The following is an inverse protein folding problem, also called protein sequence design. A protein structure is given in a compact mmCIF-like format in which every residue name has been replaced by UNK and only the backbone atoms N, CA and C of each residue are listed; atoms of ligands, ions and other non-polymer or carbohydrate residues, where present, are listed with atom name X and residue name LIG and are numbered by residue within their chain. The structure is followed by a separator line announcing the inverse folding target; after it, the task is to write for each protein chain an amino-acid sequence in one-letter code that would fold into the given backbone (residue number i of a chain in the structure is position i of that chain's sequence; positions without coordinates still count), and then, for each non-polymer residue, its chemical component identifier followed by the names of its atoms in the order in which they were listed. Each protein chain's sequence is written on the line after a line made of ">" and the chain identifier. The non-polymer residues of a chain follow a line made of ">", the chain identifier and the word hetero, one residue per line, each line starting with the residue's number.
data_IF_879025934655
#
_entry.id   IF_879025934655
#
_cell.length_a   1.000
_cell.length_b   1.000
_cell.length_c   1.000
_cell.angle_alpha   90.00
_cell.angle_beta   90.00
_cell.angle_gamma   90.00
#
_symmetry.space_group_name_H-M   'P 1'
#
loop_
_entity.id
_entity.type
_entity.pdbx_description
1 polymer ?
#
# COMPACT_ATOMS: atom_id res chain seq x y z
N UNK A 1 20.35 -22.91 -17.09
CA UNK A 1 19.70 -21.45 -17.72
C UNK A 1 17.79 -21.59 -17.38
N UNK A 2 18.19 -21.20 -16.19
CA UNK A 2 16.71 -21.36 -15.66
C UNK A 2 16.72 -19.12 -15.31
N UNK A 3 15.77 -19.27 -16.18
CA UNK A 3 14.95 -17.69 -16.18
C UNK A 3 13.61 -17.78 -15.10
N UNK A 4 13.65 -17.60 -13.55
CA UNK A 4 12.83 -17.48 -13.12
C UNK A 4 11.75 -15.62 -13.55
N UNK A 5 11.28 -15.96 -14.35
CA UNK A 5 10.23 -14.84 -14.49
C UNK A 5 9.10 -14.69 -13.55
N UNK A 6 9.49 -13.50 -12.72
CA UNK A 6 8.51 -13.15 -11.59
C UNK A 6 7.37 -12.64 -12.33
N UNK A 7 6.08 -12.84 -12.57
CA UNK A 7 5.00 -12.19 -13.09
C UNK A 7 4.59 -11.66 -12.13
N UNK A 8 5.34 -10.20 -12.32
CA UNK A 8 4.53 -9.04 -11.51
C UNK A 8 3.01 -8.25 -11.54
N UNK A 9 2.72 -9.14 -10.40
CA UNK A 9 1.66 -8.90 -10.28
C UNK A 9 1.19 -6.73 -10.68
N UNK A 10 0.23 -6.49 -11.07
CA UNK A 10 -0.12 -4.80 -11.67
C UNK A 10 -0.51 -4.05 -10.31
N UNK A 11 0.68 -3.98 -9.59
CA UNK A 11 0.47 -2.49 -8.68
C UNK A 11 -0.07 -1.75 -8.91
N UNK A 12 -0.93 -1.29 -8.42
CA UNK A 12 -1.87 0.53 -8.30
C UNK A 12 -0.90 0.54 -8.13
N UNK A 13 -0.14 1.46 -9.30
CA UNK A 13 1.09 2.59 -8.88
C UNK A 13 0.41 4.15 -8.64
N UNK A 14 -0.20 4.80 -7.24
CA UNK A 14 -0.80 6.46 -7.31
C UNK A 14 0.21 6.82 -7.80
N UNK A 15 -0.41 8.37 -8.64
CA UNK A 15 0.35 9.25 -9.10
C UNK A 15 1.49 9.53 -8.10
N UNK A 16 1.97 9.50 -6.96
CA UNK A 16 2.70 9.77 -6.55
C UNK A 16 3.98 8.83 -6.22
N UNK A 17 3.51 7.72 -7.12
CA UNK A 17 4.74 6.57 -7.72
C UNK A 17 4.62 5.69 -5.83
N UNK A 18 3.95 5.66 -4.95
CA UNK A 18 3.62 5.07 -3.90
C UNK A 18 2.47 4.14 -4.01
N UNK A 19 3.04 2.60 -3.34
CA UNK A 19 1.85 1.63 -3.39
C UNK A 19 1.71 1.08 -2.34
N UNK A 20 0.65 0.28 -1.71
CA UNK A 20 0.40 -0.31 -0.77
C UNK A 20 1.40 -2.07 -0.56
N UNK A 21 2.44 -2.35 -0.11
CA UNK A 21 2.99 -3.53 -0.10
C UNK A 21 2.61 -4.56 -0.31
N UNK A 22 2.52 -5.49 -0.99
CA UNK A 22 1.91 -6.98 -1.49
C UNK A 22 2.46 -7.74 -0.47
N UNK A 23 2.61 -7.74 0.77
CA UNK A 23 2.21 -8.77 1.93
C UNK A 23 1.36 -9.26 2.54
N UNK A 24 1.04 -10.55 3.09
CA UNK A 24 0.14 -10.97 3.82
C UNK A 24 0.07 -10.54 4.48
N UNK A 25 0.92 -9.60 5.96
CA UNK A 25 0.59 -8.97 6.99
C UNK A 25 -0.51 -7.58 6.72
N UNK A 26 0.32 -6.86 5.47
CA UNK A 26 -0.70 -5.76 4.93
C UNK A 26 -2.12 -6.12 4.81
N UNK A 27 -1.94 -7.25 3.78
CA UNK A 27 -3.57 -7.82 3.68
C UNK A 27 -4.18 -8.05 4.55
N UNK A 28 -3.87 -8.93 6.02
CA UNK A 28 -4.79 -9.29 7.03
C UNK A 28 -5.08 -8.23 7.69
N UNK A 29 -3.82 -6.84 7.75
CA UNK A 29 -4.36 -5.83 8.67
C UNK A 29 -5.37 -4.80 7.76
N UNK A 30 -5.41 -4.99 6.56
CA UNK A 30 -6.23 -4.40 5.83
C UNK A 30 -7.52 -4.76 5.83
N UNK A 31 -7.61 -5.73 5.96
CA UNK A 31 -9.06 -6.20 6.31
C UNK A 31 -9.63 -6.51 7.59
N UNK A 32 -8.52 -6.70 8.32
CA UNK A 32 -9.11 -6.14 9.84
C UNK A 32 -9.86 -4.99 10.29
N UNK A 33 -9.03 -3.83 9.46
CA UNK A 33 -9.28 -2.32 9.67
C UNK A 33 -11.06 -2.21 8.48
N UNK A 34 -10.89 -3.04 8.16
CA UNK A 34 -12.21 -2.71 7.16
C UNK A 34 -13.38 -3.56 7.40
N UNK A 35 -13.45 -4.66 8.49
CA UNK A 35 -14.48 -5.28 8.89
C UNK A 35 -14.79 -4.27 10.26
N UNK A 36 -13.39 -3.64 11.10
CA UNK A 36 -13.84 -3.26 12.36
C UNK A 36 -14.13 -1.96 11.92
N UNK A 37 -13.60 -1.10 11.42
CA UNK A 37 -14.03 0.56 11.60
C UNK A 37 -14.92 0.85 10.10
N UNK A 38 -15.77 1.87 9.74
CA UNK A 38 -16.67 2.67 9.38
C UNK A 38 -15.38 3.07 7.82
N UNK A 39 -16.57 3.17 7.07
CA UNK A 39 -15.74 3.62 5.60
C UNK A 39 -15.21 5.07 5.66
N UNK A 40 -15.85 6.04 6.57
CA UNK A 40 -14.99 7.50 7.01
C UNK A 40 -13.64 6.93 6.94
N UNK A 41 -13.39 6.29 8.36
CA UNK A 41 -12.07 5.48 8.94
C UNK A 41 -11.12 5.06 8.20
N UNK A 42 -11.79 3.92 7.68
CA UNK A 42 -11.11 3.25 6.75
C UNK A 42 -10.24 4.34 5.78
N UNK A 43 -10.87 4.71 5.14
CA UNK A 43 -10.78 5.81 3.84
C UNK A 43 -10.19 6.89 4.30
N UNK A 44 -10.30 7.54 5.62
CA UNK A 44 -9.27 8.10 6.51
C UNK A 44 -7.77 7.63 6.48
N UNK A 45 -7.68 6.71 6.92
CA UNK A 45 -6.47 5.56 7.46
C UNK A 45 -5.91 5.27 6.14
N UNK A 46 -6.23 5.02 4.99
CA UNK A 46 -6.04 4.83 3.97
C UNK A 46 -4.93 6.18 3.30
N UNK A 47 -6.22 7.62 3.27
CA UNK A 47 -4.94 8.73 2.73
C UNK A 47 -4.12 8.85 3.49
N UNK A 48 -3.92 8.71 5.09
CA UNK A 48 -2.91 9.20 5.70
C UNK A 48 -1.79 8.37 5.37
N UNK A 49 -1.95 7.22 4.93
CA UNK A 49 -0.85 6.15 4.90
C UNK A 49 -0.25 6.83 3.59
N UNK A 50 -0.53 7.25 2.60
CA UNK A 50 -0.36 7.79 1.32
C UNK A 50 0.14 8.67 1.41
N UNK A 51 -0.22 9.96 1.95
CA UNK A 51 0.25 10.90 2.05
C UNK A 51 1.68 11.09 3.09
N UNK A 52 1.63 10.04 3.97
CA UNK A 52 3.15 9.53 4.51
C UNK A 52 4.18 9.50 3.93
N UNK A 53 3.82 8.25 3.24
CA UNK A 53 4.56 7.69 2.39
C UNK A 53 4.93 8.21 0.80
N UNK A 54 3.95 9.20 0.41
CA UNK A 54 4.43 10.10 -0.40
C UNK A 54 5.66 11.05 -0.07
N UNK A 55 5.30 12.11 1.17
CA UNK A 55 6.08 12.85 1.63
C UNK A 55 7.41 12.26 2.25
N UNK A 56 7.33 10.58 2.93
CA UNK A 56 8.45 10.08 3.07
C UNK A 56 9.61 9.63 1.73
N UNK A 57 8.90 9.45 0.90
CA UNK A 57 9.83 9.37 -0.96
C UNK A 57 10.56 10.76 -1.26
N UNK A 58 9.58 11.83 -1.18
CA UNK A 58 10.28 12.96 -1.67
C UNK A 58 11.16 13.62 -0.75
N UNK A 59 11.43 13.04 0.48
CA UNK A 59 12.29 13.17 1.59
C UNK A 59 13.55 12.26 1.71
N UNK A 60 13.50 11.29 1.02
CA UNK A 60 13.98 9.83 0.73
C UNK A 60 14.61 9.52 2.59
N UNK A 61 13.55 9.22 2.93
CA UNK A 61 13.32 8.23 3.87
C UNK A 61 12.49 7.17 3.94
N UNK A 62 12.89 6.45 2.83
CA UNK A 62 12.24 5.15 2.83
C UNK A 62 12.48 4.95 1.19
#
# INVERSE_FOLDING_TARGET
>A
MHTTSIVQAPSLTLASGVAIPDSKMVREVTELVRDTENSLLFNHSSRVYYFAAASGKRKGLT
#
